data_IF_514549892598
#
_entry.id   IF_514549892598
#
_cell.length_a   1.000
_cell.length_b   1.000
_cell.length_c   1.000
_cell.angle_alpha   90.00
_cell.angle_beta   90.00
_cell.angle_gamma   90.00
#
_symmetry.space_group_name_H-M   'P 1'
#
loop_
_entity.id
_entity.type
_entity.pdbx_description
1 polymer ?
#
# COMPACT_ATOMS: atom_id res chain seq x y z
N UNK A 1 -22.37 -23.84 -0.60
CA UNK A 1 -22.60 -22.71 -1.00
C UNK A 1 -21.11 -22.53 -1.17
N UNK A 2 -20.50 -21.92 -2.17
CA UNK A 2 -19.30 -21.25 -2.53
C UNK A 2 -18.70 -20.27 -1.55
N UNK A 3 -17.84 -20.35 -1.05
CA UNK A 3 -16.80 -19.17 -0.28
C UNK A 3 -16.44 -17.84 -1.48
N UNK A 4 -16.67 -16.54 -0.92
CA UNK A 4 -16.24 -15.81 -1.68
C UNK A 4 -15.31 -15.13 -0.85
N UNK A 5 -14.14 -14.59 -1.33
CA UNK A 5 -12.46 -13.53 -0.91
C UNK A 5 -12.99 -12.42 -1.48
N UNK A 6 -13.00 -11.45 -0.39
CA UNK A 6 -13.22 -9.31 -0.70
C UNK A 6 -11.86 -9.40 -0.81
N UNK A 7 -11.33 -8.59 -1.62
CA UNK A 7 -10.38 -8.11 -1.83
C UNK A 7 -10.95 -6.42 -1.15
N UNK A 8 -9.35 -5.82 -1.06
CA UNK A 8 -9.12 -4.29 -1.19
C UNK A 8 -9.51 -3.52 -2.34
N UNK A 9 -9.74 -2.38 -2.60
CA UNK A 9 -10.02 -1.39 -3.35
C UNK A 9 -8.72 -0.84 -3.87
N UNK A 10 -9.24 0.37 -4.66
CA UNK A 10 -7.92 0.97 -5.24
C UNK A 10 -7.20 1.94 -4.13
N UNK A 11 -6.25 2.05 -3.58
CA UNK A 11 -5.75 2.73 -2.20
C UNK A 11 -4.91 4.10 -3.20
N UNK A 12 -4.70 4.41 -4.40
CA UNK A 12 -3.82 5.56 -4.98
C UNK A 12 -4.93 6.69 -5.02
N UNK A 13 -6.54 6.42 -5.11
CA UNK A 13 -7.32 7.68 -5.28
C UNK A 13 -7.48 8.43 -3.91
N UNK A 14 -7.67 7.14 -2.75
CA UNK A 14 -8.29 7.69 -1.27
C UNK A 14 -6.57 8.46 -0.69
N UNK A 15 -5.63 7.78 -1.19
CA UNK A 15 -4.39 8.59 -0.70
C UNK A 15 -4.09 9.85 -1.24
N UNK A 16 -4.66 10.29 -2.39
CA UNK A 16 -4.32 11.65 -3.26
C UNK A 16 -5.52 12.90 -2.56
N UNK A 17 -6.31 12.20 -2.31
CA UNK A 17 -7.78 13.15 -1.46
C UNK A 17 -7.54 13.02 -0.39
N UNK A 18 -6.39 12.06 0.42
CA UNK A 18 -6.00 12.35 2.00
C UNK A 18 -5.00 13.05 2.46
N UNK A 19 -3.79 12.72 1.39
CA UNK A 19 -2.68 13.12 1.39
C UNK A 19 -2.75 14.86 1.18
N UNK A 20 -1.66 15.50 2.31
CA UNK A 20 -1.93 17.05 2.12
C UNK A 20 -0.64 17.30 0.88
N UNK A 21 0.13 16.61 0.70
CA UNK A 21 1.51 16.34 -0.28
C UNK A 21 1.10 16.65 -1.87
N UNK A 22 1.69 17.10 -2.76
CA UNK A 22 1.03 17.35 -3.92
C UNK A 22 1.99 15.95 -4.55
N UNK A 23 1.09 15.53 -5.78
CA UNK A 23 0.98 14.09 -6.51
C UNK A 23 2.50 14.16 -7.14
N UNK A 24 3.54 13.75 -6.82
CA UNK A 24 4.93 13.50 -7.81
C UNK A 24 4.77 11.82 -8.81
N UNK A 25 5.47 11.92 -9.57
CA UNK A 25 5.80 10.46 -9.76
C UNK A 25 6.25 9.80 -9.36
N UNK A 26 6.74 9.74 -8.12
CA UNK A 26 7.39 9.03 -7.33
C UNK A 26 6.38 9.06 -6.15
N UNK A 27 4.86 10.08 -6.05
CA UNK A 27 4.15 10.07 -4.68
C UNK A 27 3.77 8.96 -4.35
N UNK A 28 3.05 8.16 -4.67
CA UNK A 28 2.62 6.60 -4.09
C UNK A 28 3.78 5.62 -3.58
N UNK A 29 5.53 5.42 -4.38
CA UNK A 29 5.87 4.99 -3.10
C UNK A 29 6.31 6.18 -2.06
N UNK A 30 6.66 7.27 -2.43
CA UNK A 30 7.16 7.90 -1.18
C UNK A 30 6.33 7.91 0.06
N UNK A 31 5.10 7.98 -0.28
CA UNK A 31 4.17 8.08 0.93
C UNK A 31 4.11 6.83 2.13
N UNK A 32 4.36 5.88 1.42
CA UNK A 32 5.07 4.48 2.43
C UNK A 32 6.20 5.27 3.34
N UNK A 33 6.65 5.93 3.30
CA UNK A 33 7.92 6.75 4.00
C UNK A 33 6.92 7.80 4.79
N UNK A 34 6.94 9.28 3.72
CA UNK A 34 6.22 10.53 3.99
C UNK A 34 4.99 10.43 4.84
N UNK A 35 3.99 9.46 4.64
CA UNK A 35 2.99 9.22 4.87
C UNK A 35 2.44 8.17 5.45
N UNK A 36 3.07 7.36 6.56
CA UNK A 36 2.62 6.17 6.37
C UNK A 36 1.39 5.58 7.45
N UNK A 37 1.28 6.58 8.15
CA UNK A 37 -0.03 6.26 8.94
C UNK A 37 -1.24 6.37 8.45
N UNK A 38 -1.33 7.16 7.21
CA UNK A 38 -1.93 7.49 6.00
C UNK A 38 -2.67 5.99 5.37
N UNK A 39 -1.50 5.41 5.41
CA UNK A 39 -1.42 4.19 4.39
C UNK A 39 -1.94 2.74 5.03
N UNK A 40 -1.36 2.54 6.53
CA UNK A 40 -1.76 1.81 7.82
C UNK A 40 -3.11 1.96 8.03
N UNK A 41 -3.79 2.84 8.25
CA UNK A 41 -5.42 3.81 8.66
C UNK A 41 -6.53 2.85 7.01
N UNK A 42 -5.51 3.69 6.01
CA UNK A 42 -6.57 3.03 5.10
C UNK A 42 -6.40 1.78 4.88
N UNK A 43 -5.72 0.79 4.50
CA UNK A 43 -5.64 -0.67 4.74
C UNK A 43 -6.57 -1.30 5.72
N UNK A 44 -6.70 -0.51 7.18
CA UNK A 44 -7.20 -1.03 8.03
C UNK A 44 -8.92 -0.58 7.94
N UNK A 45 -8.92 0.50 7.20
CA UNK A 45 -10.67 1.04 6.79
C UNK A 45 -11.26 -0.13 5.48
N UNK A 46 -10.05 -0.52 5.02
CA UNK A 46 -10.68 -1.57 3.95
C UNK A 46 -10.96 -3.21 4.47
N UNK A 47 -10.34 -3.49 6.27
CA UNK A 47 -10.83 -4.77 6.51
C UNK A 47 -11.59 -4.47 7.18
N UNK A 48 -11.70 -3.28 7.86
CA UNK A 48 -13.31 -3.30 8.52
C UNK A 48 -14.32 -2.91 7.55
N UNK A 49 -14.36 -2.70 6.34
CA UNK A 49 -15.18 -2.64 4.92
C UNK A 49 -15.37 -4.11 4.46
N UNK A 50 -14.79 -5.10 4.95
CA UNK A 50 -14.83 -6.72 4.76
C UNK A 50 -13.93 -7.05 3.82
N UNK A 51 -12.55 -6.28 3.58
CA UNK A 51 -11.77 -7.10 2.79
C UNK A 51 -10.83 -8.16 3.69
N UNK A 52 -10.81 -9.27 3.09
CA UNK A 52 -10.29 -10.20 3.58
C UNK A 52 -8.75 -10.70 3.17
N UNK A 53 -8.05 -9.95 2.28
CA UNK A 53 -7.03 -9.84 1.52
C UNK A 53 -6.89 -8.66 1.07
N UNK A 54 -5.53 -7.71 1.54
CA UNK A 54 -5.36 -6.59 1.48
C UNK A 54 -3.79 -6.78 0.54
N UNK A 55 -3.47 -5.65 -0.42
CA UNK A 55 -2.58 -5.13 -1.37
C UNK A 55 -1.49 -4.64 -0.98
N UNK A 56 0.08 -4.45 -0.49
CA UNK A 56 0.80 -3.55 -0.24
C UNK A 56 0.44 -2.15 -1.17
N UNK A 57 0.41 -1.68 -0.68
CA UNK A 57 1.04 -0.53 -1.35
C UNK A 57 2.40 0.38 -2.34
N UNK A 58 2.81 -0.75 -3.47
CA UNK A 58 3.88 -1.41 -3.58
C UNK A 58 4.14 -0.92 -5.53
N UNK A 59 2.62 -0.47 -5.86
CA UNK A 59 2.72 -0.76 -7.36
C UNK A 59 3.99 -0.06 -8.35
N UNK A 60 3.62 1.50 -7.53
CA UNK A 60 4.80 1.80 -7.88
C UNK A 60 6.10 1.92 -8.08
N UNK A 61 6.73 0.96 -6.94
CA UNK A 61 7.78 0.66 -6.72
C UNK A 61 8.38 -0.48 -7.35
N UNK A 62 8.50 -0.43 -8.36
CA UNK A 62 9.63 -0.89 -9.50
C UNK A 62 10.55 -1.00 -9.33
N UNK A 63 11.62 -1.59 -9.71
CA UNK A 63 13.52 -1.20 -9.92
C UNK A 63 13.42 -0.14 -11.41
N UNK A 64 12.47 -0.25 -12.33
CA UNK A 64 12.83 0.28 -13.69
C UNK A 64 12.10 1.95 -13.08
N UNK A 65 11.02 2.30 -12.60
CA UNK A 65 10.77 3.10 -12.04
C UNK A 65 11.53 3.98 -11.27
N UNK A 66 11.85 3.34 -10.42
CA UNK A 66 12.55 4.24 -9.32
C UNK A 66 13.91 4.32 -9.77
N UNK A 67 14.89 3.60 -10.89
CA UNK A 67 16.07 3.89 -11.49
C UNK A 67 15.96 5.08 -12.34
N UNK A 68 14.31 5.68 -12.47
CA UNK A 68 14.48 6.43 -13.48
C UNK A 68 14.62 7.86 -12.95
N UNK A 69 14.23 8.06 -11.36
CA UNK A 69 14.65 8.82 -10.52
C UNK A 69 15.56 8.77 -9.97
N UNK A 70 16.27 8.29 -9.88
CA UNK A 70 17.42 7.83 -9.27
C UNK A 70 17.24 7.57 -7.36
N UNK A 71 16.38 6.29 -7.56
CA UNK A 71 15.80 6.16 -6.15
C UNK A 71 16.14 4.23 -5.88
N UNK A 72 16.95 3.79 -6.70
CA UNK A 72 16.95 1.71 -7.07
C UNK A 72 17.08 1.96 -5.51
N UNK A 73 17.58 2.65 -4.71
CA UNK A 73 18.46 1.45 -3.40
C UNK A 73 16.97 1.61 -2.68
N UNK A 74 16.15 2.31 -2.88
CA UNK A 74 14.90 2.60 -1.93
C UNK A 74 13.90 1.46 -1.93
N UNK A 75 14.39 0.35 -3.42
CA UNK A 75 13.11 -0.34 -3.54
C UNK A 75 13.12 -1.53 -2.39
N UNK A 76 13.79 -1.84 -1.67
CA UNK A 76 13.65 -3.07 -0.60
C UNK A 76 13.17 -2.29 0.34
N UNK A 77 13.70 -1.21 0.71
CA UNK A 77 13.05 -0.42 1.62
C UNK A 77 11.50 -0.05 1.89
N UNK A 78 11.09 0.27 0.37
CA UNK A 78 9.83 0.52 0.34
C UNK A 78 8.87 -0.56 0.20
N UNK A 79 9.30 -1.99 -0.30
CA UNK A 79 8.75 -3.21 -0.33
C UNK A 79 8.07 -4.07 1.38
N UNK A 80 9.52 -3.39 2.22
CA UNK A 80 9.29 -4.07 3.68
C UNK A 80 8.39 -3.02 4.07
N UNK A 81 8.66 -1.82 4.18
CA UNK A 81 7.50 -0.56 4.72
C UNK A 81 6.25 -1.08 4.20
N UNK A 82 5.71 -0.96 2.92
CA UNK A 82 4.45 -2.01 2.04
C UNK A 82 3.81 -3.12 3.01
N UNK A 83 4.39 -4.07 3.41
CA UNK A 83 4.55 -5.26 4.19
C UNK A 83 4.07 -4.65 5.77
N UNK A 84 5.16 -4.10 6.34
CA UNK A 84 5.35 -3.70 8.14
C UNK A 84 3.69 -2.83 8.02
N UNK A 85 3.53 -2.09 7.19
CA UNK A 85 2.20 -1.17 7.64
C UNK A 85 0.54 -2.24 6.87
N UNK A 86 1.09 -2.83 6.15
CA UNK A 86 -0.48 -3.24 5.70
C UNK A 86 -0.15 -4.74 7.06
N UNK A 87 0.57 -5.52 8.03
CA UNK A 87 0.90 -6.06 8.97
C UNK A 87 -0.03 -5.72 10.15
N UNK A 88 0.35 -4.11 10.43
CA UNK A 88 0.22 -3.47 11.66
C UNK A 88 -1.53 -3.13 11.12
N UNK A 89 -1.79 -2.90 9.97
CA UNK A 89 -3.44 -2.53 9.86
C UNK A 89 -4.51 -4.09 9.95
N UNK A 90 -3.51 -5.19 10.01
CA UNK A 90 -4.00 -6.44 10.39
C UNK A 90 -4.33 -6.61 12.06
N UNK A 91 -3.54 -6.04 12.40
CA UNK A 91 -3.18 -5.38 13.66
C UNK A 91 -4.30 -5.11 14.68
N UNK A 92 -4.38 -3.71 13.55
CA UNK A 92 -5.34 -2.93 13.97
C UNK A 92 -7.06 -2.98 13.83
N UNK A 93 -7.24 -3.88 13.17
CA UNK A 93 -8.84 -3.62 11.82
C UNK A 93 -9.13 -5.13 12.57
N UNK A 94 -8.00 -6.51 12.28
CA UNK A 94 -8.92 -7.50 12.30
C UNK A 94 -8.00 -8.88 10.92
N UNK A 95 -8.23 -9.81 10.76
CA UNK A 95 -7.92 -11.03 10.45
C UNK A 95 -8.02 -10.76 9.04
N UNK A 96 -6.92 -10.35 8.05
CA UNK A 96 -6.84 -10.24 6.79
C UNK A 96 -5.33 -10.63 6.01
N UNK A 97 -5.50 -11.56 5.03
CA UNK A 97 -4.16 -11.95 4.27
C UNK A 97 -3.47 -11.21 3.78
N UNK A 98 -2.20 -10.60 3.76
CA UNK A 98 -1.59 -9.75 3.12
C UNK A 98 -0.51 -10.66 1.67
N UNK A 99 -1.20 -9.88 0.77
CA UNK A 99 -0.58 -9.98 -0.86
C UNK A 99 0.72 -8.56 -1.48
N UNK A 100 1.34 -9.63 -1.77
CA UNK A 100 2.42 -8.53 -2.25
C UNK A 100 2.04 -7.84 -4.24
N UNK A 101 2.57 -7.06 -4.44
CA UNK A 101 2.24 -6.36 -5.03
C UNK A 101 3.18 -6.10 -6.31
N UNK A 102 3.28 -6.95 -7.45
CA UNK A 102 4.13 -7.37 -8.47
C UNK A 102 3.49 -6.38 -9.94
N UNK A 103 3.79 -5.51 -9.93
CA UNK A 103 3.59 -4.75 -11.04
C UNK A 103 4.11 -5.01 -12.25
N UNK A 104 3.07 -4.85 -13.52
CA UNK A 104 3.79 -5.27 -14.51
C UNK A 104 5.24 -4.60 -15.36
#
# INVERSE_FOLDING_TARGET
MKSVILTDGGMGQELVRRSKSEPTPLWSARVLIDEPDLVRDLHAEFIQAGARVITINTYSATPERLAREGAEDLFKQLQARGVELAKQACEQAGDAAVAGCLSP
#
